data_IF_781807606600
#
_entry.id   IF_781807606600
#
_cell.length_a   1.000
_cell.length_b   1.000
_cell.length_c   1.000
_cell.angle_alpha   90.00
_cell.angle_beta   90.00
_cell.angle_gamma   90.00
#
_symmetry.space_group_name_H-M   'P 1'
#
loop_
_entity.id
_entity.type
_entity.pdbx_description
1 polymer ?
2 non-polymer ?
3 non-polymer ?
4 water ?
#
# COMPACT_ATOMS: atom_id res chain seq x y z
N UNK A 1 -10.47 23.66 -2.11
CA UNK A 1 -9.74 22.40 -2.04
C UNK A 1 -8.61 22.33 -3.05
N UNK A 2 -7.40 22.10 -2.56
CA UNK A 2 -6.20 22.04 -3.38
C UNK A 2 -6.25 21.00 -4.49
N UNK A 3 -5.48 21.25 -5.54
CA UNK A 3 -5.37 20.29 -6.62
C UNK A 3 -4.54 19.11 -6.14
N UNK A 4 -3.60 19.38 -5.23
CA UNK A 4 -2.71 18.34 -4.72
C UNK A 4 -2.28 18.67 -3.29
N UNK A 5 -2.81 17.92 -2.31
CA UNK A 5 -2.56 18.28 -0.91
C UNK A 5 -1.10 18.10 -0.48
N UNK A 6 -0.32 17.36 -1.27
CA UNK A 6 1.08 17.14 -0.93
C UNK A 6 2.00 18.28 -1.35
N UNK A 7 1.51 19.16 -2.23
CA UNK A 7 2.26 20.35 -2.65
C UNK A 7 2.13 21.43 -1.59
N UNK A 8 3.26 21.88 -1.04
CA UNK A 8 3.24 22.96 -0.07
C UNK A 8 2.85 22.52 1.34
N UNK A 9 2.99 21.23 1.63
CA UNK A 9 2.74 20.74 2.98
C UNK A 9 3.88 19.79 3.37
N UNK A 10 4.13 19.64 4.67
CA UNK A 10 5.10 18.65 5.11
C UNK A 10 4.34 17.44 5.63
N UNK A 11 4.92 16.26 5.44
CA UNK A 11 4.24 15.04 5.87
C UNK A 11 4.22 14.90 7.37
N UNK A 12 3.09 14.43 7.89
CA UNK A 12 2.97 14.03 9.28
C UNK A 12 4.04 13.02 9.67
N UNK A 13 4.69 13.22 10.81
CA UNK A 13 5.61 12.21 11.31
C UNK A 13 4.98 11.52 12.51
N UNK A 14 4.70 10.24 12.37
CA UNK A 14 4.04 9.45 13.42
C UNK A 14 5.03 9.16 14.54
N UNK A 15 4.82 9.77 15.72
CA UNK A 15 5.82 9.61 16.78
C UNK A 15 5.88 8.19 17.32
N UNK A 16 4.79 7.45 17.24
CA UNK A 16 4.76 6.08 17.75
C UNK A 16 5.57 5.12 16.86
N UNK A 17 5.45 5.28 15.55
CA UNK A 17 6.30 4.54 14.64
C UNK A 17 7.76 5.00 14.81
N UNK A 18 7.98 6.31 14.87
CA UNK A 18 9.35 6.81 14.96
C UNK A 18 10.05 6.31 16.21
N UNK A 19 9.30 6.14 17.30
CA UNK A 19 9.89 5.63 18.54
C UNK A 19 10.42 4.21 18.35
N UNK A 20 9.67 3.39 17.62
CA UNK A 20 10.12 2.05 17.29
C UNK A 20 11.39 2.07 16.43
N UNK A 21 11.42 2.97 15.45
CA UNK A 21 12.59 3.07 14.57
C UNK A 21 13.84 3.47 15.36
N UNK A 22 13.70 4.46 16.22
CA UNK A 22 14.82 4.95 17.04
C UNK A 22 15.29 3.88 18.03
N UNK A 23 14.35 3.15 18.62
CA UNK A 23 14.70 2.03 19.49
C UNK A 23 15.51 0.98 18.73
N UNK A 24 15.11 0.73 17.49
CA UNK A 24 15.83 -0.22 16.66
C UNK A 24 17.25 0.29 16.38
N UNK A 25 17.34 1.59 16.09
CA UNK A 25 18.65 2.21 15.84
C UNK A 25 19.59 2.01 17.03
N UNK A 26 19.05 2.17 18.23
CA UNK A 26 19.83 2.02 19.46
C UNK A 26 20.22 0.57 19.76
N UNK A 27 19.59 -0.37 19.07
CA UNK A 27 19.94 -1.78 19.20
C UNK A 27 20.77 -2.27 18.03
N UNK A 28 21.14 -1.34 17.15
CA UNK A 28 21.90 -1.66 15.94
C UNK A 28 23.42 -1.52 16.18
N UNK A 29 24.13 -2.62 16.01
CA UNK A 29 25.58 -2.65 16.23
C UNK A 29 26.32 -1.78 15.22
N UNK A 30 26.12 -2.07 13.93
CA UNK A 30 26.70 -1.30 12.85
C UNK A 30 26.34 0.18 12.99
N UNK A 31 27.36 1.03 13.19
CA UNK A 31 27.15 2.47 13.43
C UNK A 31 26.59 3.17 12.19
N UNK A 32 27.00 2.72 11.00
CA UNK A 32 26.49 3.29 9.76
C UNK A 32 25.01 2.96 9.62
N UNK A 33 24.68 1.67 9.75
CA UNK A 33 23.30 1.22 9.66
C UNK A 33 22.45 1.89 10.74
N UNK A 34 23.01 2.03 11.94
CA UNK A 34 22.31 2.67 13.04
C UNK A 34 21.98 4.13 12.71
N UNK A 35 22.91 4.82 12.05
CA UNK A 35 22.68 6.21 11.69
C UNK A 35 21.62 6.32 10.59
N UNK A 36 21.62 5.33 9.69
CA UNK A 36 20.60 5.27 8.64
C UNK A 36 19.21 5.00 9.23
N UNK A 37 19.15 4.03 10.15
CA UNK A 37 17.90 3.72 10.88
C UNK A 37 17.38 4.98 11.56
N UNK A 38 18.27 5.73 12.21
CA UNK A 38 17.90 6.96 12.89
C UNK A 38 17.27 7.98 11.93
N UNK A 39 17.84 8.09 10.73
CA UNK A 39 17.33 9.00 9.70
C UNK A 39 15.93 8.60 9.23
N UNK A 40 15.72 7.29 9.10
CA UNK A 40 14.43 6.79 8.63
C UNK A 40 13.27 7.29 9.51
N UNK A 41 13.54 7.43 10.80
CA UNK A 41 12.55 7.89 11.78
C UNK A 41 12.00 9.29 11.51
N UNK A 42 12.67 10.04 10.64
CA UNK A 42 12.25 11.42 10.35
C UNK A 42 11.26 11.52 9.19
N UNK A 43 11.01 10.40 8.52
CA UNK A 43 10.10 10.41 7.36
C UNK A 43 8.63 10.18 7.73
N UNK A 44 7.75 10.53 6.80
CA UNK A 44 6.30 10.51 7.03
C UNK A 44 5.67 9.19 6.61
N UNK A 45 4.92 8.57 7.52
CA UNK A 45 4.22 7.31 7.24
C UNK A 45 2.74 7.47 7.60
N UNK A 46 1.89 6.65 6.99
CA UNK A 46 0.44 6.75 7.21
C UNK A 46 0.01 6.08 8.52
N UNK A 47 -1.12 6.55 9.06
CA UNK A 47 -1.71 5.97 10.27
C UNK A 47 -2.86 5.05 9.85
N UNK A 48 -2.72 3.76 10.16
CA UNK A 48 -3.72 2.78 9.74
C UNK A 48 -4.85 2.66 10.74
N UNK A 49 -6.07 2.79 10.26
CA UNK A 49 -7.26 2.51 11.05
C UNK A 49 -7.81 1.19 10.55
N UNK A 50 -7.31 0.10 11.14
CA UNK A 50 -7.56 -1.24 10.60
C UNK A 50 -8.53 -2.04 11.45
N UNK A 51 -9.11 -1.38 12.44
CA UNK A 51 -10.12 -1.98 13.30
C UNK A 51 -10.80 -0.86 14.08
N UNK A 52 -11.98 -1.13 14.63
CA UNK A 52 -12.70 -0.13 15.37
C UNK A 52 -11.88 0.40 16.54
N UNK A 53 -11.16 -0.50 17.21
CA UNK A 53 -10.37 -0.11 18.39
C UNK A 53 -9.28 0.92 18.06
N UNK A 54 -8.82 0.92 16.82
CA UNK A 54 -7.74 1.83 16.42
C UNK A 54 -8.17 3.29 16.51
N UNK A 55 -9.47 3.52 16.47
CA UNK A 55 -9.96 4.90 16.55
C UNK A 55 -9.61 5.55 17.90
N UNK A 56 -9.59 4.76 18.97
CA UNK A 56 -9.37 5.31 20.31
C UNK A 56 -8.20 4.70 21.08
N UNK A 57 -7.67 3.56 20.64
CA UNK A 57 -6.59 2.90 21.36
C UNK A 57 -5.32 3.74 21.32
N UNK A 58 -4.61 3.80 22.44
CA UNK A 58 -3.41 4.61 22.50
C UNK A 58 -3.73 6.07 22.27
N UNK A 59 -2.87 6.81 21.57
CA UNK A 59 -3.18 8.22 21.36
C UNK A 59 -4.42 8.38 20.49
N UNK A 60 -4.73 7.36 19.69
CA UNK A 60 -5.98 7.35 18.94
C UNK A 60 -6.00 8.29 17.76
N UNK A 61 -7.08 8.26 16.98
CA UNK A 61 -7.22 9.16 15.83
C UNK A 61 -7.11 10.63 16.25
N UNK A 62 -7.83 11.02 17.30
CA UNK A 62 -7.71 12.39 17.80
C UNK A 62 -6.31 12.76 18.22
N UNK A 63 -5.61 11.81 18.83
CA UNK A 63 -4.25 12.05 19.29
C UNK A 63 -3.30 12.29 18.14
N UNK A 64 -3.45 11.52 17.07
CA UNK A 64 -2.60 11.75 15.90
C UNK A 64 -2.92 13.09 15.25
N UNK A 65 -4.19 13.46 15.21
CA UNK A 65 -4.56 14.73 14.60
C UNK A 65 -4.07 15.91 15.45
N UNK A 66 -4.15 15.76 16.77
CA UNK A 66 -3.64 16.78 17.67
C UNK A 66 -2.12 16.91 17.52
N UNK A 67 -1.46 15.78 17.31
CA UNK A 67 -0.01 15.79 17.10
C UNK A 67 0.30 16.47 15.77
N UNK A 68 -0.52 16.21 14.74
CA UNK A 68 -0.32 16.86 13.46
C UNK A 68 -0.45 18.38 13.60
N UNK A 69 -1.42 18.82 14.40
CA UNK A 69 -1.61 20.25 14.69
C UNK A 69 -0.35 20.84 15.34
N UNK A 70 0.23 20.09 16.27
CA UNK A 70 1.44 20.55 16.94
C UNK A 70 2.60 20.64 15.97
N UNK A 71 2.77 19.66 15.08
CA UNK A 71 3.83 19.70 14.09
C UNK A 71 3.63 20.86 13.13
N UNK A 72 2.39 21.15 12.78
CA UNK A 72 2.05 22.27 11.90
C UNK A 72 2.44 23.61 12.55
N UNK A 73 2.08 23.77 13.82
CA UNK A 73 2.41 24.99 14.56
C UNK A 73 3.93 25.16 14.63
N UNK A 74 4.64 24.09 14.97
CA UNK A 74 6.09 24.12 15.10
C UNK A 74 6.80 24.44 13.77
N UNK A 75 6.32 23.87 12.68
CA UNK A 75 6.96 24.05 11.38
C UNK A 75 6.57 25.37 10.72
N UNK A 76 5.40 25.88 11.09
CA UNK A 76 4.86 27.05 10.42
C UNK A 76 4.49 26.74 8.98
N UNK A 77 4.24 25.46 8.70
CA UNK A 77 3.84 25.03 7.37
C UNK A 77 2.66 24.07 7.54
N UNK A 78 1.78 24.00 6.53
CA UNK A 78 0.67 23.03 6.59
C UNK A 78 1.22 21.60 6.70
N UNK A 79 0.52 20.74 7.43
CA UNK A 79 0.91 19.34 7.55
C UNK A 79 -0.13 18.50 6.82
N UNK A 80 0.34 17.53 6.04
CA UNK A 80 -0.55 16.57 5.40
C UNK A 80 -0.40 15.22 6.10
N UNK A 81 -1.50 14.74 6.68
CA UNK A 81 -1.50 13.46 7.39
C UNK A 81 -2.27 12.43 6.59
N UNK A 82 -1.71 11.22 6.46
CA UNK A 82 -2.38 10.17 5.68
C UNK A 82 -2.98 9.13 6.63
N UNK A 83 -4.26 8.81 6.41
CA UNK A 83 -4.99 7.81 7.20
C UNK A 83 -5.39 6.66 6.29
N UNK A 84 -5.26 5.42 6.75
CA UNK A 84 -5.72 4.29 5.93
C UNK A 84 -7.06 3.79 6.50
N UNK A 85 -8.10 3.83 5.68
CA UNK A 85 -9.41 3.36 6.08
C UNK A 85 -9.50 1.90 5.67
N UNK A 86 -9.46 0.98 6.63
CA UNK A 86 -9.25 -0.43 6.31
C UNK A 86 -10.01 -1.35 7.26
N UNK A 87 -11.34 -1.36 7.17
CA UNK A 87 -12.10 -2.29 8.02
C UNK A 87 -13.36 -2.85 7.36
N UNK A 88 -13.35 -3.01 6.03
CA UNK A 88 -14.56 -3.51 5.35
C UNK A 88 -15.01 -4.87 5.86
N UNK A 89 -16.31 -5.12 5.80
CA UNK A 89 -16.84 -6.43 6.14
C UNK A 89 -16.38 -7.44 5.08
N UNK A 90 -16.10 -8.68 5.50
CA UNK A 90 -15.46 -9.67 4.63
C UNK A 90 -14.17 -9.11 4.04
N UNK A 91 -13.39 -8.42 4.87
CA UNK A 91 -12.12 -7.83 4.43
C UNK A 91 -11.20 -8.87 3.85
N UNK A 92 -10.40 -8.47 2.84
CA UNK A 92 -9.40 -9.34 2.22
C UNK A 92 -10.03 -10.67 1.83
N UNK A 93 -11.16 -10.58 1.12
CA UNK A 93 -12.04 -11.72 0.91
C UNK A 93 -11.38 -12.93 0.24
N UNK A 94 -10.35 -12.70 -0.58
CA UNK A 94 -9.75 -13.81 -1.30
C UNK A 94 -8.82 -14.66 -0.43
N UNK A 95 -8.37 -14.11 0.68
CA UNK A 95 -7.56 -14.90 1.63
C UNK A 95 -8.48 -15.87 2.37
N UNK A 96 -7.97 -17.06 2.70
CA UNK A 96 -8.77 -18.06 3.41
C UNK A 96 -9.29 -17.49 4.74
N UNK A 97 -8.48 -16.66 5.38
CA UNK A 97 -9.00 -15.83 6.46
C UNK A 97 -8.28 -14.49 6.48
N UNK A 98 -8.91 -13.50 7.11
CA UNK A 98 -8.38 -12.14 7.17
C UNK A 98 -8.24 -11.75 8.62
N UNK A 99 -7.43 -10.73 8.89
CA UNK A 99 -7.37 -10.20 10.24
C UNK A 99 -8.52 -9.23 10.54
N UNK A 100 -9.30 -8.91 9.50
CA UNK A 100 -10.43 -7.99 9.64
C UNK A 100 -11.55 -8.51 10.52
N UNK A 101 -12.04 -7.65 11.41
CA UNK A 101 -13.02 -8.07 12.42
C UNK A 101 -14.46 -8.21 11.91
N UNK A 102 -14.81 -7.55 10.80
CA UNK A 102 -16.22 -7.51 10.37
C UNK A 102 -16.55 -8.53 9.29
N UNK A 103 -17.67 -9.21 9.44
CA UNK A 103 -18.13 -10.21 8.45
C UNK A 103 -19.53 -9.88 7.97
N UNK A 104 -19.76 -10.01 6.66
CA UNK A 104 -21.05 -9.64 6.08
C UNK A 104 -22.20 -10.35 6.79
N UNK A 105 -22.02 -11.62 7.09
CA UNK A 105 -23.10 -12.42 7.69
C UNK A 105 -23.35 -12.07 9.17
N UNK A 106 -22.42 -11.36 9.80
CA UNK A 106 -22.60 -10.91 11.17
C UNK A 106 -22.74 -9.38 11.28
N UNK A 107 -23.70 -8.84 10.52
CA UNK A 107 -24.03 -7.42 10.56
C UNK A 107 -22.84 -6.54 10.17
N UNK A 108 -21.97 -7.07 9.33
CA UNK A 108 -20.74 -6.37 8.96
C UNK A 108 -20.90 -4.98 8.38
N UNK A 109 -21.76 -4.85 7.36
CA UNK A 109 -21.93 -3.55 6.71
C UNK A 109 -22.52 -2.53 7.67
N UNK A 110 -23.54 -2.94 8.44
CA UNK A 110 -24.15 -2.00 9.37
C UNK A 110 -23.16 -1.51 10.42
N UNK A 111 -22.29 -2.42 10.91
CA UNK A 111 -21.31 -2.02 11.92
C UNK A 111 -20.21 -1.18 11.28
N UNK A 112 -19.86 -1.49 10.03
CA UNK A 112 -18.86 -0.69 9.31
C UNK A 112 -19.31 0.78 9.27
N UNK A 113 -20.59 1.00 8.96
CA UNK A 113 -21.11 2.36 8.92
C UNK A 113 -21.16 2.99 10.30
N UNK A 114 -21.80 2.33 11.25
CA UNK A 114 -22.14 2.93 12.54
C UNK A 114 -21.00 2.97 13.56
N UNK A 115 -20.13 1.95 13.55
CA UNK A 115 -19.07 1.87 14.56
C UNK A 115 -17.68 2.23 14.02
N UNK A 116 -17.52 2.28 12.71
CA UNK A 116 -16.21 2.56 12.15
C UNK A 116 -16.22 3.90 11.38
N UNK A 117 -16.94 3.98 10.28
CA UNK A 117 -16.97 5.22 9.51
C UNK A 117 -17.54 6.40 10.30
N UNK A 118 -18.71 6.22 10.92
CA UNK A 118 -19.35 7.35 11.59
C UNK A 118 -18.47 8.04 12.66
N UNK A 119 -17.84 7.26 13.57
CA UNK A 119 -17.01 7.94 14.57
C UNK A 119 -15.77 8.58 13.96
N UNK A 120 -15.22 7.97 12.92
CA UNK A 120 -14.08 8.58 12.21
C UNK A 120 -14.48 9.93 11.63
N UNK A 121 -15.62 9.94 10.94
CA UNK A 121 -16.10 11.15 10.27
C UNK A 121 -16.41 12.24 11.31
N UNK A 122 -16.98 11.84 12.45
CA UNK A 122 -17.26 12.81 13.50
C UNK A 122 -15.99 13.48 14.01
N UNK A 123 -14.93 12.69 14.17
CA UNK A 123 -13.64 13.24 14.60
C UNK A 123 -13.02 14.15 13.54
N UNK A 124 -13.01 13.68 12.28
CA UNK A 124 -12.38 14.46 11.21
C UNK A 124 -13.13 15.77 10.92
N UNK A 125 -14.40 15.81 11.33
CA UNK A 125 -15.28 16.96 11.13
C UNK A 125 -15.07 18.07 12.15
N UNK A 126 -14.28 17.79 13.19
CA UNK A 126 -14.02 18.77 14.25
C UNK A 126 -13.33 19.99 13.65
N UNK A 127 -13.91 21.20 13.87
CA UNK A 127 -13.35 22.42 13.27
C UNK A 127 -11.91 22.67 13.71
N UNK A 128 -11.50 22.07 14.82
CA UNK A 128 -10.12 22.19 15.29
C UNK A 128 -9.09 21.73 14.26
N UNK A 129 -9.51 20.83 13.37
CA UNK A 129 -8.59 20.22 12.40
C UNK A 129 -8.64 20.84 11.01
N UNK A 130 -9.42 21.91 10.86
CA UNK A 130 -9.67 22.51 9.55
C UNK A 130 -8.41 22.96 8.79
N UNK A 131 -7.35 23.28 9.52
CA UNK A 131 -6.13 23.76 8.90
C UNK A 131 -5.22 22.66 8.37
N UNK A 132 -5.49 21.42 8.75
CA UNK A 132 -4.70 20.29 8.28
C UNK A 132 -5.11 19.90 6.87
N UNK A 133 -4.26 19.14 6.19
CA UNK A 133 -4.71 18.43 5.00
C UNK A 133 -4.77 16.95 5.37
N UNK A 134 -5.95 16.35 5.21
CA UNK A 134 -6.14 14.99 5.68
C UNK A 134 -6.36 14.09 4.46
N UNK A 135 -5.44 13.15 4.23
CA UNK A 135 -5.55 12.24 3.09
C UNK A 135 -6.08 10.90 3.57
N UNK A 136 -7.16 10.41 2.95
CA UNK A 136 -7.72 9.12 3.35
C UNK A 136 -7.57 8.10 2.22
N UNK A 137 -6.81 7.05 2.50
CA UNK A 137 -6.63 5.94 1.57
C UNK A 137 -7.78 4.97 1.79
N UNK A 138 -8.60 4.73 0.78
CA UNK A 138 -9.83 3.98 1.01
C UNK A 138 -9.67 2.48 0.71
N UNK A 139 -9.70 1.67 1.77
CA UNK A 139 -9.90 0.21 1.70
C UNK A 139 -9.00 -0.57 0.72
N UNK A 140 -7.72 -0.72 1.07
CA UNK A 140 -6.82 -1.60 0.34
C UNK A 140 -7.38 -3.03 0.25
N UNK A 141 -7.04 -3.75 -0.83
CA UNK A 141 -7.38 -5.17 -0.95
C UNK A 141 -8.89 -5.42 -0.93
N UNK A 142 -9.66 -4.49 -1.50
CA UNK A 142 -11.11 -4.66 -1.55
C UNK A 142 -11.61 -4.84 -2.99
N UNK A 143 -11.92 -3.73 -3.68
CA UNK A 143 -12.49 -3.79 -5.03
C UNK A 143 -11.77 -4.66 -6.08
N UNK A 144 -10.43 -4.73 -6.06
CA UNK A 144 -9.79 -5.55 -7.09
C UNK A 144 -10.21 -7.02 -7.00
N UNK A 145 -10.61 -7.47 -5.82
CA UNK A 145 -11.16 -8.82 -5.69
C UNK A 145 -12.43 -9.05 -6.50
N UNK A 146 -13.18 -7.98 -6.74
CA UNK A 146 -14.42 -8.11 -7.51
C UNK A 146 -14.12 -8.19 -9.01
N UNK A 147 -12.89 -7.90 -9.37
CA UNK A 147 -12.45 -8.08 -10.76
C UNK A 147 -11.96 -9.50 -11.03
N UNK A 148 -11.14 -10.05 -10.14
CA UNK A 148 -10.48 -11.32 -10.43
C UNK A 148 -10.89 -12.52 -9.58
N UNK A 149 -11.52 -12.26 -8.44
CA UNK A 149 -11.70 -13.31 -7.44
C UNK A 149 -13.14 -13.64 -7.10
N UNK A 150 -14.07 -13.38 -8.03
CA UNK A 150 -15.49 -13.62 -7.72
C UNK A 150 -15.86 -15.11 -7.69
N UNK A 151 -14.96 -15.98 -8.12
CA UNK A 151 -15.17 -17.43 -7.98
C UNK A 151 -15.06 -17.86 -6.51
N UNK A 152 -14.51 -16.99 -5.68
CA UNK A 152 -14.34 -17.26 -4.25
C UNK A 152 -15.57 -16.77 -3.49
N UNK A 153 -16.26 -17.69 -2.78
CA UNK A 153 -17.51 -17.31 -2.11
C UNK A 153 -17.41 -16.08 -1.23
N UNK A 154 -16.35 -15.94 -0.44
CA UNK A 154 -16.29 -14.78 0.44
C UNK A 154 -16.23 -13.46 -0.35
N UNK A 155 -15.68 -13.49 -1.55
CA UNK A 155 -15.67 -12.29 -2.39
C UNK A 155 -17.00 -12.05 -3.07
N UNK A 156 -17.58 -13.09 -3.66
CA UNK A 156 -18.88 -12.96 -4.30
C UNK A 156 -19.94 -12.49 -3.29
N UNK A 157 -19.82 -12.97 -2.06
CA UNK A 157 -20.78 -12.57 -1.01
C UNK A 157 -20.51 -11.17 -0.48
N UNK A 158 -19.33 -10.64 -0.76
CA UNK A 158 -18.94 -9.32 -0.23
C UNK A 158 -19.22 -8.17 -1.18
N UNK A 159 -19.68 -8.47 -2.40
CA UNK A 159 -19.80 -7.46 -3.45
C UNK A 159 -20.55 -6.20 -3.03
N UNK A 160 -21.77 -6.35 -2.55
CA UNK A 160 -22.54 -5.18 -2.15
C UNK A 160 -21.98 -4.47 -0.94
N UNK A 161 -21.45 -5.24 0.02
CA UNK A 161 -20.87 -4.64 1.20
C UNK A 161 -19.64 -3.79 0.83
N UNK A 162 -18.84 -4.27 -0.12
CA UNK A 162 -17.69 -3.48 -0.59
C UNK A 162 -18.18 -2.22 -1.30
N UNK A 163 -19.08 -2.39 -2.26
CA UNK A 163 -19.59 -1.25 -3.02
C UNK A 163 -20.30 -0.26 -2.11
N UNK A 164 -21.22 -0.74 -1.29
CA UNK A 164 -21.99 0.17 -0.43
C UNK A 164 -21.13 0.74 0.69
N UNK A 165 -20.21 -0.05 1.23
CA UNK A 165 -19.32 0.45 2.25
C UNK A 165 -18.42 1.56 1.74
N UNK A 166 -17.79 1.34 0.59
CA UNK A 166 -16.92 2.34 0.01
C UNK A 166 -17.70 3.59 -0.38
N UNK A 167 -18.86 3.42 -0.99
CA UNK A 167 -19.70 4.58 -1.31
C UNK A 167 -20.08 5.38 -0.06
N UNK A 168 -20.43 4.68 1.02
CA UNK A 168 -20.78 5.32 2.27
C UNK A 168 -19.59 6.08 2.83
N UNK A 169 -18.44 5.43 2.90
CA UNK A 169 -17.23 6.07 3.38
C UNK A 169 -16.92 7.35 2.61
N UNK A 170 -16.93 7.26 1.28
CA UNK A 170 -16.59 8.43 0.47
C UNK A 170 -17.66 9.52 0.58
N UNK A 171 -18.93 9.13 0.52
CA UNK A 171 -20.00 10.11 0.66
C UNK A 171 -19.89 10.91 1.95
N UNK A 172 -19.60 10.23 3.06
CA UNK A 172 -19.47 10.92 4.34
C UNK A 172 -18.19 11.76 4.42
N UNK A 173 -17.08 11.21 3.94
CA UNK A 173 -15.82 11.97 3.99
C UNK A 173 -15.85 13.22 3.09
N UNK A 174 -16.62 13.16 2.01
CA UNK A 174 -16.69 14.31 1.09
C UNK A 174 -17.38 15.53 1.74
N UNK A 175 -18.02 15.34 2.89
CA UNK A 175 -18.64 16.46 3.60
C UNK A 175 -17.59 17.29 4.37
N UNK A 176 -16.36 16.81 4.38
CA UNK A 176 -15.27 17.50 5.08
C UNK A 176 -14.31 18.08 4.03
N UNK A 177 -14.23 19.42 3.96
CA UNK A 177 -13.56 20.09 2.84
C UNK A 177 -12.04 19.93 2.81
N UNK A 178 -11.40 19.59 3.92
CA UNK A 178 -9.95 19.38 3.90
C UNK A 178 -9.54 17.89 3.86
N UNK A 179 -10.48 17.03 3.51
CA UNK A 179 -10.19 15.61 3.36
C UNK A 179 -10.01 15.25 1.88
N UNK A 180 -8.88 14.61 1.57
CA UNK A 180 -8.54 14.24 0.20
C UNK A 180 -8.61 12.73 0.09
N UNK A 181 -9.38 12.24 -0.89
CA UNK A 181 -9.82 10.86 -0.92
C UNK A 181 -9.22 10.09 -2.10
N UNK A 182 -8.45 9.05 -1.80
CA UNK A 182 -7.84 8.25 -2.86
C UNK A 182 -8.29 6.80 -2.72
N UNK A 183 -8.85 6.23 -3.79
CA UNK A 183 -9.27 4.84 -3.73
C UNK A 183 -8.09 3.93 -4.00
N UNK A 184 -7.98 2.86 -3.23
CA UNK A 184 -6.93 1.88 -3.49
C UNK A 184 -7.28 1.09 -4.73
N UNK A 185 -6.30 0.87 -5.60
CA UNK A 185 -6.52 0.10 -6.81
C UNK A 185 -5.34 -0.86 -7.05
N UNK A 186 -5.00 -1.60 -5.99
CA UNK A 186 -4.03 -2.70 -6.06
C UNK A 186 -2.66 -2.29 -6.62
N UNK A 187 -2.10 -3.12 -7.49
CA UNK A 187 -0.78 -2.87 -8.09
C UNK A 187 -0.68 -3.57 -9.46
N UNK A 188 0.39 -3.32 -10.20
CA UNK A 188 0.48 -3.83 -11.57
C UNK A 188 0.42 -5.37 -11.64
N UNK A 189 0.94 -6.03 -10.62
CA UNK A 189 0.98 -7.49 -10.61
C UNK A 189 -0.37 -8.14 -10.35
N UNK A 190 -1.37 -7.30 -10.04
CA UNK A 190 -2.74 -7.79 -9.87
C UNK A 190 -3.61 -7.45 -11.08
N UNK A 191 -3.68 -6.15 -11.43
CA UNK A 191 -4.64 -5.70 -12.43
C UNK A 191 -4.04 -5.27 -13.77
N UNK A 192 -2.79 -5.64 -14.04
CA UNK A 192 -2.11 -5.20 -15.26
C UNK A 192 -2.58 -5.80 -16.57
N UNK A 193 -2.88 -7.10 -16.56
CA UNK A 193 -3.38 -7.78 -17.77
C UNK A 193 -4.61 -7.07 -18.33
N UNK A 194 -4.73 -7.06 -19.67
CA UNK A 194 -5.82 -6.35 -20.35
C UNK A 194 -7.21 -6.59 -19.76
N UNK A 195 -7.57 -7.86 -19.55
CA UNK A 195 -8.91 -8.16 -19.05
C UNK A 195 -9.13 -7.61 -17.63
N UNK A 196 -8.14 -7.76 -16.77
CA UNK A 196 -8.21 -7.22 -15.40
C UNK A 196 -8.23 -5.69 -15.39
N UNK A 197 -7.41 -5.10 -16.24
CA UNK A 197 -7.28 -3.65 -16.33
C UNK A 197 -8.64 -3.07 -16.76
N UNK A 198 -9.20 -3.59 -17.85
CA UNK A 198 -10.48 -3.09 -18.32
C UNK A 198 -11.61 -3.36 -17.34
N UNK A 199 -11.57 -4.53 -16.70
CA UNK A 199 -12.57 -4.88 -15.71
C UNK A 199 -12.52 -3.94 -14.50
N UNK A 200 -11.32 -3.55 -14.11
CA UNK A 200 -11.16 -2.62 -12.98
C UNK A 200 -11.62 -1.22 -13.37
N UNK A 201 -11.27 -0.77 -14.58
CA UNK A 201 -11.75 0.54 -15.02
C UNK A 201 -13.28 0.59 -15.03
N UNK A 202 -13.91 -0.45 -15.58
CA UNK A 202 -15.37 -0.56 -15.55
C UNK A 202 -15.91 -0.51 -14.12
N UNK A 203 -15.36 -1.36 -13.27
CA UNK A 203 -15.86 -1.49 -11.90
C UNK A 203 -15.74 -0.19 -11.11
N UNK A 204 -14.55 0.42 -11.11
CA UNK A 204 -14.36 1.63 -10.33
C UNK A 204 -15.18 2.78 -10.90
N UNK A 205 -15.33 2.82 -12.23
CA UNK A 205 -16.19 3.85 -12.81
C UNK A 205 -17.63 3.67 -12.32
N UNK A 206 -18.13 2.44 -12.32
CA UNK A 206 -19.48 2.19 -11.79
C UNK A 206 -19.61 2.55 -10.32
N UNK A 207 -18.62 2.16 -9.51
CA UNK A 207 -18.67 2.46 -8.08
C UNK A 207 -18.70 3.98 -7.84
N UNK A 208 -17.80 4.71 -8.49
CA UNK A 208 -17.72 6.16 -8.26
C UNK A 208 -18.93 6.91 -8.84
N UNK A 209 -19.40 6.51 -10.02
CA UNK A 209 -20.59 7.14 -10.60
C UNK A 209 -21.79 7.09 -9.65
N UNK A 210 -21.86 6.04 -8.83
CA UNK A 210 -22.96 5.88 -7.90
C UNK A 210 -22.81 6.64 -6.59
N UNK A 211 -21.73 7.41 -6.46
CA UNK A 211 -21.52 8.24 -5.27
C UNK A 211 -22.25 9.57 -5.42
N UNK A 212 -22.51 10.24 -4.30
CA UNK A 212 -23.28 11.48 -4.30
C UNK A 212 -22.75 12.55 -5.25
N UNK A 213 -21.43 12.67 -5.33
CA UNK A 213 -20.83 13.68 -6.20
C UNK A 213 -20.30 13.10 -7.49
N UNK A 214 -20.70 11.87 -7.82
CA UNK A 214 -20.26 11.23 -9.04
C UNK A 214 -18.75 11.28 -9.18
N UNK A 215 -18.26 11.64 -10.36
CA UNK A 215 -16.83 11.68 -10.62
C UNK A 215 -16.06 12.73 -9.80
N UNK A 216 -16.79 13.62 -9.12
CA UNK A 216 -16.13 14.60 -8.27
C UNK A 216 -15.99 14.13 -6.84
N UNK A 217 -16.37 12.87 -6.57
CA UNK A 217 -16.39 12.33 -5.22
C UNK A 217 -15.02 11.95 -4.68
N UNK A 218 -14.06 11.69 -5.56
CA UNK A 218 -12.73 11.30 -5.11
C UNK A 218 -11.67 12.20 -5.71
N UNK A 219 -10.46 12.14 -5.18
CA UNK A 219 -9.38 12.98 -5.68
C UNK A 219 -8.32 12.20 -6.45
N UNK A 220 -8.46 10.88 -6.44
CA UNK A 220 -7.55 10.05 -7.19
C UNK A 220 -7.52 8.62 -6.69
N UNK A 221 -6.42 7.94 -6.98
CA UNK A 221 -6.27 6.52 -6.67
C UNK A 221 -4.87 6.29 -6.14
N UNK A 222 -4.66 5.18 -5.43
CA UNK A 222 -3.32 4.82 -4.98
C UNK A 222 -2.99 3.39 -5.37
N UNK A 223 -1.73 3.14 -5.75
CA UNK A 223 -1.29 1.80 -6.08
C UNK A 223 -0.18 1.35 -5.14
N UNK A 224 0.05 0.05 -5.08
CA UNK A 224 1.21 -0.56 -4.39
C UNK A 224 1.16 -0.51 -2.85
N UNK A 225 -0.01 -0.24 -2.28
CA UNK A 225 -0.13 -0.16 -0.82
C UNK A 225 0.36 -1.46 -0.17
N UNK A 226 1.33 -1.33 0.73
CA UNK A 226 1.93 -2.46 1.46
C UNK A 226 2.58 -3.49 0.56
N UNK A 227 2.79 -3.15 -0.72
CA UNK A 227 3.43 -4.08 -1.62
C UNK A 227 4.86 -3.65 -1.94
N UNK A 228 5.50 -4.34 -2.89
CA UNK A 228 6.94 -4.20 -3.10
C UNK A 228 7.29 -3.95 -4.56
N UNK A 229 6.27 -3.68 -5.37
CA UNK A 229 6.51 -3.55 -6.81
C UNK A 229 7.24 -2.24 -7.12
N UNK A 230 8.32 -2.32 -7.90
CA UNK A 230 9.10 -1.11 -8.23
C UNK A 230 8.26 -0.05 -8.94
N UNK A 231 8.55 1.23 -8.70
CA UNK A 231 7.89 2.28 -9.47
C UNK A 231 8.42 2.34 -10.89
N UNK A 232 9.67 1.90 -11.09
CA UNK A 232 10.26 1.81 -12.43
C UNK A 232 11.13 0.59 -12.57
N UNK A 233 11.04 -0.09 -13.72
CA UNK A 233 11.94 -1.19 -14.06
C UNK A 233 12.83 -0.70 -15.20
N UNK A 234 13.93 -0.02 -14.86
CA UNK A 234 14.69 0.73 -15.87
C UNK A 234 15.40 -0.14 -16.90
N UNK A 235 15.63 -1.42 -16.58
CA UNK A 235 16.34 -2.29 -17.51
C UNK A 235 15.39 -3.24 -18.24
N UNK A 236 14.08 -3.02 -18.01
CA UNK A 236 13.04 -3.67 -18.80
C UNK A 236 12.01 -2.63 -19.22
N UNK A 237 12.44 -1.62 -19.99
CA UNK A 237 11.52 -0.51 -20.31
C UNK A 237 10.53 -0.86 -21.41
N UNK A 238 10.70 -2.01 -22.05
CA UNK A 238 9.87 -2.41 -23.19
C UNK A 238 9.37 -3.85 -23.03
N UNK A 239 8.12 -4.01 -22.57
CA UNK A 239 7.55 -5.34 -22.31
C UNK A 239 7.42 -6.19 -23.57
N UNK A 240 7.50 -5.54 -24.73
CA UNK A 240 7.38 -6.25 -26.01
C UNK A 240 8.74 -6.54 -26.68
N UNK A 241 9.83 -6.16 -26.01
CA UNK A 241 11.17 -6.42 -26.51
C UNK A 241 11.37 -7.90 -26.80
N UNK A 242 11.88 -8.23 -27.98
CA UNK A 242 12.06 -9.63 -28.34
C UNK A 242 13.38 -10.20 -27.85
N UNK A 243 13.30 -11.28 -27.08
CA UNK A 243 14.47 -12.04 -26.64
C UNK A 243 14.16 -13.51 -26.92
N UNK A 244 15.04 -14.19 -27.64
CA UNK A 244 14.83 -15.59 -27.99
C UNK A 244 13.47 -15.84 -28.64
N UNK A 245 13.11 -14.98 -29.58
CA UNK A 245 11.87 -15.12 -30.33
C UNK A 245 10.58 -14.83 -29.58
N UNK A 246 10.68 -14.32 -28.35
CA UNK A 246 9.50 -14.06 -27.54
C UNK A 246 9.60 -12.71 -26.81
N UNK A 247 8.47 -12.04 -26.60
CA UNK A 247 8.51 -10.75 -25.89
C UNK A 247 8.83 -10.97 -24.42
N UNK A 248 9.59 -10.07 -23.80
CA UNK A 248 10.03 -10.28 -22.43
C UNK A 248 8.88 -10.43 -21.41
N UNK A 249 7.70 -9.87 -21.72
CA UNK A 249 6.58 -9.99 -20.79
C UNK A 249 6.08 -11.43 -20.69
N UNK A 250 6.48 -12.28 -21.64
CA UNK A 250 6.11 -13.70 -21.58
C UNK A 250 6.90 -14.47 -20.53
N UNK A 251 7.92 -13.84 -19.95
CA UNK A 251 8.69 -14.46 -18.87
C UNK A 251 7.78 -14.96 -17.76
N UNK A 252 8.21 -16.03 -17.10
CA UNK A 252 7.42 -16.64 -16.03
C UNK A 252 7.05 -15.65 -14.94
N UNK A 253 7.95 -14.72 -14.66
CA UNK A 253 7.72 -13.76 -13.58
C UNK A 253 6.54 -12.85 -13.89
N UNK A 254 6.34 -12.52 -15.16
CA UNK A 254 5.27 -11.59 -15.54
C UNK A 254 4.01 -12.27 -16.09
N UNK A 255 4.17 -13.45 -16.68
CA UNK A 255 3.02 -14.18 -17.25
C UNK A 255 2.21 -13.37 -18.25
N UNK A 256 2.90 -12.64 -19.13
CA UNK A 256 2.28 -11.83 -20.19
C UNK A 256 1.69 -10.51 -19.74
N UNK A 257 1.84 -10.19 -18.45
CA UNK A 257 1.41 -8.89 -17.95
C UNK A 257 2.18 -7.77 -18.65
N UNK A 258 1.45 -6.82 -19.26
CA UNK A 258 2.17 -5.73 -19.94
C UNK A 258 2.71 -4.64 -19.01
N UNK A 259 2.41 -4.73 -17.71
CA UNK A 259 2.91 -3.73 -16.75
C UNK A 259 3.91 -4.30 -15.76
N UNK A 260 5.15 -3.82 -15.83
CA UNK A 260 6.23 -4.34 -14.99
C UNK A 260 6.46 -3.43 -13.77
N UNK A 261 5.84 -2.25 -13.78
CA UNK A 261 6.13 -1.27 -12.74
C UNK A 261 4.96 -0.34 -12.46
N UNK A 262 5.01 0.36 -11.32
CA UNK A 262 3.85 1.10 -10.85
C UNK A 262 3.64 2.43 -11.56
N UNK A 263 4.72 3.07 -12.02
CA UNK A 263 4.54 4.32 -12.76
C UNK A 263 3.69 4.12 -14.01
N UNK A 264 4.07 3.15 -14.84
CA UNK A 264 3.35 2.90 -16.09
C UNK A 264 1.90 2.51 -15.81
N UNK A 265 1.72 1.65 -14.82
CA UNK A 265 0.40 1.16 -14.44
C UNK A 265 -0.47 2.30 -13.91
N UNK A 266 0.04 3.08 -12.96
CA UNK A 266 -0.75 4.15 -12.38
C UNK A 266 -1.15 5.21 -13.42
N UNK A 267 -0.20 5.61 -14.27
CA UNK A 267 -0.53 6.63 -15.27
C UNK A 267 -1.49 6.13 -16.33
N UNK A 268 -1.38 4.84 -16.68
CA UNK A 268 -2.31 4.24 -17.64
C UNK A 268 -3.73 4.20 -17.08
N UNK A 269 -3.87 3.84 -15.81
CA UNK A 269 -5.17 3.87 -15.16
C UNK A 269 -5.71 5.30 -15.15
N UNK A 270 -4.85 6.27 -14.78
CA UNK A 270 -5.29 7.66 -14.71
C UNK A 270 -5.85 8.13 -16.06
N UNK A 271 -5.16 7.79 -17.14
CA UNK A 271 -5.64 8.17 -18.47
C UNK A 271 -6.94 7.46 -18.83
N UNK A 272 -7.05 6.19 -18.46
CA UNK A 272 -8.26 5.43 -18.75
C UNK A 272 -9.45 6.01 -18.01
N UNK A 273 -9.27 6.39 -16.75
CA UNK A 273 -10.36 7.00 -16.00
C UNK A 273 -10.78 8.36 -16.55
N UNK A 274 -9.79 9.18 -16.91
CA UNK A 274 -10.10 10.46 -17.55
C UNK A 274 -10.91 10.23 -18.83
N UNK A 275 -10.55 9.17 -19.56
CA UNK A 275 -11.30 8.81 -20.75
C UNK A 275 -12.74 8.45 -20.47
N UNK A 276 -13.01 7.95 -19.27
CA UNK A 276 -14.37 7.54 -18.89
C UNK A 276 -15.18 8.66 -18.26
N UNK A 277 -14.55 9.82 -18.06
CA UNK A 277 -15.28 10.98 -17.55
C UNK A 277 -14.77 11.57 -16.25
N UNK A 278 -13.77 10.95 -15.64
CA UNK A 278 -13.17 11.54 -14.44
C UNK A 278 -12.45 12.83 -14.86
N UNK A 279 -12.49 13.87 -14.01
CA UNK A 279 -11.81 15.13 -14.36
C UNK A 279 -10.30 14.96 -14.34
N UNK A 280 -9.57 15.75 -15.11
CA UNK A 280 -8.12 15.57 -15.21
C UNK A 280 -7.39 16.02 -13.94
N UNK A 281 -8.14 16.58 -13.00
CA UNK A 281 -7.61 16.91 -11.68
C UNK A 281 -7.31 15.69 -10.80
N UNK A 282 -7.75 14.49 -11.21
CA UNK A 282 -7.41 13.31 -10.43
C UNK A 282 -5.90 13.08 -10.49
N UNK A 283 -5.34 12.55 -9.40
CA UNK A 283 -3.92 12.23 -9.38
C UNK A 283 -3.70 10.88 -8.71
N UNK A 284 -2.54 10.28 -8.96
CA UNK A 284 -2.24 8.96 -8.41
C UNK A 284 -1.19 9.04 -7.33
N UNK A 285 -1.33 8.18 -6.31
CA UNK A 285 -0.27 8.00 -5.32
C UNK A 285 0.33 6.62 -5.55
N UNK A 286 1.61 6.47 -5.21
CA UNK A 286 2.25 5.15 -5.21
C UNK A 286 2.95 4.96 -3.88
N UNK A 287 2.67 3.85 -3.21
CA UNK A 287 3.34 3.50 -1.94
C UNK A 287 4.75 3.01 -2.25
N UNK A 288 5.76 3.80 -1.90
CA UNK A 288 7.15 3.46 -2.20
C UNK A 288 7.89 3.08 -0.92
N UNK A 289 7.13 2.70 0.11
CA UNK A 289 7.72 2.36 1.40
C UNK A 289 8.73 1.21 1.33
N UNK A 290 8.49 0.22 0.48
CA UNK A 290 9.31 -1.00 0.52
C UNK A 290 9.63 -1.55 -0.86
N UNK A 291 9.74 -0.68 -1.85
CA UNK A 291 9.95 -1.14 -3.23
C UNK A 291 11.26 -0.68 -3.86
N UNK A 292 12.24 -0.33 -3.05
CA UNK A 292 13.52 0.16 -3.57
C UNK A 292 14.40 -0.92 -4.17
N UNK A 293 14.39 -2.12 -3.58
CA UNK A 293 15.17 -3.25 -4.10
C UNK A 293 16.65 -2.94 -4.29
N UNK A 294 17.25 -2.25 -3.33
CA UNK A 294 18.70 -2.13 -3.29
C UNK A 294 19.27 -3.35 -2.57
N UNK A 295 20.57 -3.36 -2.32
CA UNK A 295 21.20 -4.48 -1.64
C UNK A 295 21.03 -5.79 -2.37
N UNK A 296 21.05 -6.89 -1.62
CA UNK A 296 21.00 -8.25 -2.19
C UNK A 296 20.09 -9.14 -1.35
N UNK A 297 19.30 -9.98 -2.01
CA UNK A 297 18.46 -10.99 -1.34
C UNK A 297 17.89 -11.89 -2.43
N UNK A 298 17.34 -13.03 -2.04
CA UNK A 298 16.75 -13.97 -3.00
C UNK A 298 17.73 -14.37 -4.10
N UNK A 299 19.01 -14.44 -3.74
CA UNK A 299 20.04 -14.94 -4.64
C UNK A 299 20.55 -13.97 -5.70
N UNK A 300 20.15 -12.70 -5.60
CA UNK A 300 20.56 -11.70 -6.60
C UNK A 300 20.88 -10.36 -5.94
N UNK A 301 21.65 -9.53 -6.62
CA UNK A 301 21.80 -8.14 -6.22
C UNK A 301 21.03 -7.30 -7.23
N UNK A 302 20.84 -6.02 -6.92
CA UNK A 302 20.13 -5.14 -7.85
C UNK A 302 20.90 -5.08 -9.18
N UNK A 303 20.18 -5.26 -10.29
CA UNK A 303 20.85 -5.20 -11.60
C UNK A 303 21.34 -3.77 -11.91
N UNK A 304 22.39 -3.67 -12.72
CA UNK A 304 22.93 -2.35 -13.09
C UNK A 304 22.92 -2.23 -14.60
N UNK A 305 22.06 -3.01 -15.23
CA UNK A 305 21.89 -2.99 -16.67
C UNK A 305 21.05 -4.18 -17.10
N UNK A 306 20.60 -4.16 -18.37
CA UNK A 306 19.94 -5.34 -18.94
C UNK A 306 20.85 -6.54 -18.85
N UNK A 307 20.31 -7.73 -18.63
CA UNK A 307 21.13 -8.94 -18.54
C UNK A 307 21.92 -9.17 -19.83
N UNK A 308 23.16 -9.62 -19.69
CA UNK A 308 23.94 -10.04 -20.85
C UNK A 308 23.50 -11.42 -21.33
N UNK A 309 22.69 -12.11 -20.53
CA UNK A 309 22.19 -13.43 -20.91
C UNK A 309 20.92 -13.32 -21.75
N UNK A 310 21.07 -13.42 -23.07
CA UNK A 310 19.95 -13.32 -23.99
C UNK A 310 19.54 -14.69 -24.54
N UNK A 311 19.98 -15.75 -23.87
CA UNK A 311 19.73 -17.11 -24.33
C UNK A 311 18.28 -17.55 -24.15
N UNK A 312 17.62 -17.02 -23.13
CA UNK A 312 16.20 -17.29 -22.93
C UNK A 312 15.50 -16.09 -22.29
N UNK A 313 14.19 -15.99 -22.54
CA UNK A 313 13.36 -14.94 -21.97
C UNK A 313 13.49 -14.89 -20.46
N UNK A 314 13.36 -16.05 -19.82
CA UNK A 314 13.43 -16.11 -18.36
C UNK A 314 14.79 -15.71 -17.80
N UNK A 315 15.87 -16.20 -18.42
CA UNK A 315 17.19 -15.84 -17.97
C UNK A 315 17.42 -14.34 -18.10
N UNK A 316 16.99 -13.78 -19.22
CA UNK A 316 17.17 -12.35 -19.47
C UNK A 316 16.38 -11.50 -18.47
N UNK A 317 15.08 -11.79 -18.37
CA UNK A 317 14.23 -11.04 -17.45
C UNK A 317 14.69 -11.19 -16.00
N UNK A 318 15.01 -12.41 -15.58
CA UNK A 318 15.40 -12.64 -14.19
C UNK A 318 16.72 -11.95 -13.85
N UNK A 319 17.55 -11.71 -14.87
CA UNK A 319 18.79 -10.98 -14.65
C UNK A 319 18.64 -9.47 -14.80
N UNK A 320 17.47 -9.01 -15.26
CA UNK A 320 17.26 -7.59 -15.53
C UNK A 320 16.28 -6.88 -14.59
N UNK A 321 15.41 -7.66 -13.93
CA UNK A 321 14.37 -7.04 -13.11
C UNK A 321 14.90 -6.61 -11.74
N UNK A 322 14.46 -5.44 -11.27
CA UNK A 322 14.89 -5.04 -9.94
C UNK A 322 14.04 -5.72 -8.84
N UNK A 323 12.78 -6.02 -9.16
CA UNK A 323 11.94 -6.79 -8.23
C UNK A 323 12.49 -8.22 -8.18
N UNK A 324 13.15 -8.57 -7.08
CA UNK A 324 13.83 -9.86 -6.93
C UNK A 324 12.97 -11.00 -6.38
N UNK A 325 11.68 -10.76 -6.17
CA UNK A 325 10.84 -11.77 -5.54
C UNK A 325 10.77 -13.05 -6.39
N UNK A 326 10.55 -14.20 -5.75
CA UNK A 326 10.46 -15.46 -6.47
C UNK A 326 9.22 -15.47 -7.36
N UNK A 327 8.17 -14.81 -6.90
CA UNK A 327 6.90 -14.76 -7.60
C UNK A 327 6.25 -13.43 -7.27
N UNK A 328 5.58 -12.82 -8.24
CA UNK A 328 5.03 -11.47 -8.06
C UNK A 328 3.96 -11.34 -6.98
N UNK A 329 3.36 -12.47 -6.61
CA UNK A 329 2.31 -12.46 -5.60
C UNK A 329 2.82 -12.64 -4.18
N UNK A 330 4.15 -12.74 -4.02
CA UNK A 330 4.75 -12.88 -2.70
C UNK A 330 4.68 -11.56 -1.94
N UNK A 331 3.69 -11.42 -1.07
CA UNK A 331 3.44 -10.14 -0.43
C UNK A 331 3.87 -10.05 1.03
N UNK A 332 4.29 -11.16 1.62
CA UNK A 332 4.49 -11.16 3.07
C UNK A 332 5.95 -11.16 3.52
N UNK A 333 6.31 -10.13 4.27
CA UNK A 333 7.60 -10.06 4.96
C UNK A 333 8.78 -10.32 4.04
N UNK A 334 8.80 -9.62 2.91
CA UNK A 334 9.83 -9.83 1.90
C UNK A 334 11.11 -9.11 2.26
N UNK A 335 12.24 -9.68 1.83
CA UNK A 335 13.54 -9.08 2.07
C UNK A 335 13.83 -8.01 1.01
N UNK A 336 12.98 -6.99 0.96
CA UNK A 336 13.16 -5.90 0.02
C UNK A 336 13.95 -4.75 0.63
N UNK A 337 13.76 -3.56 0.08
CA UNK A 337 14.42 -2.38 0.60
C UNK A 337 13.48 -1.21 0.55
N UNK A 338 13.70 -0.25 1.45
CA UNK A 338 12.94 0.99 1.41
C UNK A 338 13.10 1.66 0.05
N UNK A 339 12.01 2.24 -0.49
CA UNK A 339 12.06 2.91 -1.78
C UNK A 339 12.19 4.43 -1.68
N UNK A 340 11.84 5.13 -2.75
CA UNK A 340 11.92 6.60 -2.75
C UNK A 340 11.24 7.23 -1.53
N UNK A 341 11.89 8.20 -0.90
CA UNK A 341 11.26 8.88 0.23
C UNK A 341 10.02 9.64 -0.23
N UNK A 342 9.06 9.87 0.68
CA UNK A 342 7.86 10.61 0.27
C UNK A 342 8.22 11.95 -0.37
N UNK A 343 7.62 12.22 -1.53
CA UNK A 343 7.91 13.42 -2.30
C UNK A 343 6.73 13.78 -3.19
N UNK A 344 6.43 15.07 -3.30
CA UNK A 344 5.27 15.54 -4.04
C UNK A 344 5.53 15.64 -5.53
N UNK A 345 4.49 15.37 -6.32
CA UNK A 345 4.51 15.55 -7.79
C UNK A 345 5.83 15.14 -8.49
N UNK A 346 6.24 13.87 -8.34
CA UNK A 346 7.49 13.47 -8.99
C UNK A 346 7.38 13.40 -10.52
N UNK A 347 6.19 13.09 -11.03
CA UNK A 347 5.93 13.06 -12.48
C UNK A 347 4.50 13.56 -12.67
N UNK A 348 4.17 14.08 -13.86
CA UNK A 348 2.81 14.53 -14.13
C UNK A 348 1.83 13.37 -13.98
N UNK A 349 0.73 13.59 -13.27
CA UNK A 349 -0.25 12.53 -13.02
C UNK A 349 -0.08 11.85 -11.68
N UNK A 350 1.11 11.98 -11.10
CA UNK A 350 1.42 11.38 -9.81
C UNK A 350 1.41 12.47 -8.74
N UNK A 351 0.43 12.47 -7.85
CA UNK A 351 0.38 13.48 -6.79
C UNK A 351 1.58 13.37 -5.85
N UNK A 352 2.02 12.14 -5.57
CA UNK A 352 3.14 11.92 -4.64
C UNK A 352 3.55 10.46 -4.60
N UNK A 353 4.82 10.22 -4.26
CA UNK A 353 5.23 8.94 -3.71
C UNK A 353 5.01 9.10 -2.21
N UNK A 354 4.43 8.10 -1.58
CA UNK A 354 4.11 8.18 -0.16
C UNK A 354 4.54 6.90 0.53
N UNK A 355 4.75 6.95 1.84
CA UNK A 355 4.93 5.72 2.60
C UNK A 355 3.62 5.41 3.35
N UNK A 356 2.84 4.48 2.82
CA UNK A 356 1.58 4.11 3.47
C UNK A 356 1.84 2.99 4.49
N UNK A 357 2.33 1.84 4.02
CA UNK A 357 2.83 0.82 4.93
C UNK A 357 4.06 1.40 5.63
N UNK A 358 4.09 1.34 6.96
CA UNK A 358 5.28 1.92 7.63
C UNK A 358 6.40 0.91 7.64
N UNK A 359 7.57 1.26 7.07
CA UNK A 359 8.66 0.28 6.99
C UNK A 359 9.03 -0.27 8.37
N UNK A 360 9.19 -1.58 8.47
CA UNK A 360 9.60 -2.19 9.72
C UNK A 360 8.44 -2.87 10.44
N UNK A 361 7.21 -2.55 10.06
CA UNK A 361 6.05 -3.24 10.64
C UNK A 361 5.77 -4.53 9.88
N UNK A 362 5.51 -5.60 10.64
CA UNK A 362 5.32 -6.94 10.06
C UNK A 362 4.07 -7.03 9.16
N UNK A 363 4.13 -7.92 8.17
CA UNK A 363 2.96 -8.22 7.33
C UNK A 363 2.14 -9.40 7.91
N UNK A 364 2.68 -10.07 8.93
CA UNK A 364 2.02 -11.23 9.49
C UNK A 364 2.96 -12.12 10.27
N UNK A 365 2.42 -12.86 11.25
CA UNK A 365 3.20 -13.78 12.06
C UNK A 365 3.70 -14.93 11.16
N UNK A 366 4.84 -15.52 11.49
CA UNK A 366 5.45 -16.49 10.56
C UNK A 366 5.14 -17.97 10.83
N UNK A 367 4.35 -18.26 11.86
CA UNK A 367 3.92 -19.65 12.09
C UNK A 367 2.59 -19.64 12.86
N UNK A 368 1.81 -20.73 12.74
CA UNK A 368 0.54 -20.80 13.48
C UNK A 368 0.76 -21.19 14.94
N UNK A 369 -0.29 -21.13 15.74
CA UNK A 369 -0.20 -21.55 17.13
C UNK A 369 0.07 -20.43 18.11
N UNK A 370 0.22 -19.22 17.58
CA UNK A 370 0.55 -18.05 18.41
C UNK A 370 -0.52 -16.97 18.26
N UNK A 371 -1.33 -16.78 19.30
CA UNK A 371 -2.43 -15.82 19.27
C UNK A 371 -1.91 -14.43 19.65
N UNK A 372 -2.40 -13.39 19.00
CA UNK A 372 -2.05 -12.02 19.39
C UNK A 372 -2.92 -11.62 20.59
N UNK A 373 -2.30 -11.35 21.74
CA UNK A 373 -3.10 -11.01 22.93
C UNK A 373 -3.85 -9.68 22.79
N UNK A 374 -3.42 -8.82 21.87
CA UNK A 374 -4.04 -7.50 21.73
C UNK A 374 -5.02 -7.41 20.55
N UNK A 375 -5.10 -8.47 19.76
CA UNK A 375 -6.07 -8.53 18.65
C UNK A 375 -6.46 -9.98 18.38
N UNK A 376 -7.62 -10.39 18.92
CA UNK A 376 -8.10 -11.77 18.77
C UNK A 376 -8.39 -12.14 17.32
N UNK A 377 -8.48 -11.16 16.43
CA UNK A 377 -8.78 -11.45 15.03
C UNK A 377 -7.57 -11.70 14.14
N UNK A 378 -6.36 -11.39 14.63
CA UNK A 378 -5.18 -11.64 13.81
C UNK A 378 -4.83 -13.12 13.74
N UNK A 379 -4.58 -13.59 12.51
CA UNK A 379 -4.44 -15.02 12.22
C UNK A 379 -3.26 -15.26 11.30
N UNK A 380 -2.58 -16.40 11.47
CA UNK A 380 -1.51 -16.78 10.58
C UNK A 380 -2.04 -16.99 9.15
N UNK A 381 -1.29 -16.50 8.18
CA UNK A 381 -1.56 -16.74 6.75
C UNK A 381 -0.35 -17.47 6.17
N UNK A 382 -0.58 -18.60 5.46
CA UNK A 382 0.51 -19.40 4.90
C UNK A 382 1.45 -18.63 3.97
N UNK A 383 1.03 -17.48 3.45
CA UNK A 383 1.94 -16.70 2.61
C UNK A 383 3.09 -16.15 3.46
N UNK A 384 2.92 -16.15 4.78
CA UNK A 384 3.97 -15.67 5.67
C UNK A 384 4.86 -16.81 6.20
N UNK A 385 4.62 -18.02 5.72
CA UNK A 385 5.39 -19.18 6.18
C UNK A 385 6.75 -19.20 5.48
N UNK A 386 7.84 -19.01 6.24
CA UNK A 386 9.16 -19.04 5.60
C UNK A 386 9.48 -20.42 5.03
N UNK A 387 8.83 -21.46 5.55
CA UNK A 387 9.08 -22.81 5.07
C UNK A 387 8.08 -23.28 4.01
N UNK A 388 7.18 -22.40 3.58
CA UNK A 388 6.11 -22.81 2.69
C UNK A 388 6.20 -22.33 1.25
N UNK A 389 5.25 -22.78 0.43
CA UNK A 389 5.16 -22.37 -0.96
C UNK A 389 4.06 -21.33 -1.13
N UNK A 390 4.15 -20.55 -2.21
CA UNK A 390 3.10 -19.59 -2.56
C UNK A 390 1.77 -20.30 -2.78
N UNK A 391 0.67 -19.69 -2.32
CA UNK A 391 -0.64 -20.25 -2.58
C UNK A 391 -1.13 -19.91 -3.98
N UNK A 392 -0.54 -18.87 -4.58
CA UNK A 392 -0.92 -18.43 -5.92
C UNK A 392 -0.26 -19.28 -7.00
N UNK A 393 0.91 -19.82 -6.67
CA UNK A 393 1.62 -20.77 -7.54
C UNK A 393 2.63 -21.56 -6.71
N UNK A 394 2.27 -22.80 -6.37
CA UNK A 394 3.04 -23.58 -5.40
C UNK A 394 4.40 -24.02 -5.90
N UNK A 395 4.74 -23.69 -7.14
CA UNK A 395 6.07 -23.96 -7.66
C UNK A 395 7.11 -23.02 -7.03
N UNK A 396 6.65 -21.97 -6.35
CA UNK A 396 7.55 -20.95 -5.81
C UNK A 396 7.45 -20.84 -4.29
N UNK A 397 8.60 -20.62 -3.63
CA UNK A 397 8.60 -20.37 -2.18
C UNK A 397 7.93 -19.03 -1.88
N UNK A 398 7.47 -18.85 -0.65
CA UNK A 398 6.82 -17.59 -0.27
C UNK A 398 7.80 -16.44 -0.20
N UNK A 399 9.07 -16.75 0.06
CA UNK A 399 10.09 -15.73 0.29
C UNK A 399 9.93 -15.00 1.61
N UNK A 400 9.02 -15.44 2.46
CA UNK A 400 8.76 -14.73 3.72
C UNK A 400 9.88 -14.91 4.75
N UNK A 401 10.25 -13.81 5.41
CA UNK A 401 11.28 -13.84 6.45
C UNK A 401 10.79 -14.56 7.69
N UNK A 402 11.69 -15.28 8.38
CA UNK A 402 11.31 -16.03 9.58
C UNK A 402 11.25 -15.16 10.82
N UNK A 403 10.66 -15.69 11.89
CA UNK A 403 10.60 -15.00 13.18
C UNK A 403 9.82 -13.69 13.16
N UNK A 404 8.80 -13.62 12.33
CA UNK A 404 8.00 -12.41 12.23
C UNK A 404 6.91 -12.37 13.30
N UNK A 405 6.71 -11.20 13.92
CA UNK A 405 5.60 -11.05 14.88
C UNK A 405 4.31 -10.83 14.12
N UNK A 406 3.19 -10.74 14.83
CA UNK A 406 1.90 -10.51 14.18
C UNK A 406 1.91 -9.20 13.37
N UNK A 407 1.07 -9.15 12.34
CA UNK A 407 0.96 -8.00 11.44
C UNK A 407 0.87 -6.68 12.20
N UNK A 408 1.62 -5.68 11.73
CA UNK A 408 1.59 -4.36 12.32
C UNK A 408 2.56 -4.14 13.46
N UNK A 409 3.08 -5.24 14.03
CA UNK A 409 4.03 -5.14 15.12
C UNK A 409 5.44 -4.94 14.56
N UNK A 410 6.30 -4.31 15.37
CA UNK A 410 7.67 -4.02 14.94
C UNK A 410 8.44 -5.30 14.67
N UNK A 411 9.11 -5.37 13.51
CA UNK A 411 9.83 -6.56 13.06
C UNK A 411 11.31 -6.21 12.90
N UNK A 412 12.10 -6.36 13.98
CA UNK A 412 13.51 -5.94 13.98
C UNK A 412 14.31 -6.44 12.78
N UNK A 413 14.23 -7.74 12.49
CA UNK A 413 15.04 -8.31 11.41
C UNK A 413 14.68 -7.74 10.03
N UNK A 414 13.39 -7.58 9.75
CA UNK A 414 13.02 -7.00 8.47
C UNK A 414 13.37 -5.52 8.42
N UNK A 415 13.27 -4.81 9.54
CA UNK A 415 13.55 -3.38 9.50
C UNK A 415 15.01 -3.16 9.11
N UNK A 416 15.91 -3.99 9.62
CA UNK A 416 17.33 -3.84 9.27
C UNK A 416 17.60 -4.16 7.81
N UNK A 417 16.98 -5.22 7.30
CA UNK A 417 17.07 -5.55 5.89
C UNK A 417 16.53 -4.43 5.00
N UNK A 418 15.37 -3.89 5.36
CA UNK A 418 14.76 -2.83 4.56
C UNK A 418 15.64 -1.58 4.48
N UNK A 419 16.27 -1.23 5.60
CA UNK A 419 17.17 -0.07 5.61
C UNK A 419 18.47 -0.38 4.86
N UNK A 420 19.06 -1.54 5.12
CA UNK A 420 20.28 -1.93 4.42
C UNK A 420 20.06 -1.99 2.92
N UNK A 421 18.85 -2.39 2.50
CA UNK A 421 18.55 -2.53 1.09
C UNK A 421 17.87 -1.30 0.47
N UNK A 422 17.86 -0.18 1.18
CA UNK A 422 17.15 1.01 0.67
C UNK A 422 17.71 1.45 -0.68
N UNK A 423 16.82 1.87 -1.58
CA UNK A 423 17.25 2.47 -2.84
C UNK A 423 16.34 3.65 -3.18
N UNK A 424 16.90 4.86 -3.23
CA UNK A 424 18.33 5.16 -3.02
C UNK A 424 18.73 4.91 -1.57
N UNK A 425 20.00 4.60 -1.33
CA UNK A 425 20.43 4.33 0.06
C UNK A 425 20.08 5.48 1.00
N UNK A 426 19.78 5.15 2.25
CA UNK A 426 19.47 6.18 3.24
C UNK A 426 20.68 7.07 3.46
N UNK A 427 20.48 8.39 3.38
CA UNK A 427 21.53 9.36 3.67
C UNK A 427 21.40 9.80 5.13
N UNK A 428 22.30 9.31 5.99
CA UNK A 428 22.24 9.53 7.44
C UNK A 428 22.40 10.99 7.80
X LIG B 1 -5.82 17.14 -8.13
X LIG C 1 8.57 1.21 -18.17
X LIG D 1 -4.96 -11.82 -4.80
X LIG D 1 -3.47 -11.60 -4.62
X LIG D 1 -2.71 -11.48 -5.95
X LIG D 1 -1.57 -10.51 -5.78
X LIG D 1 -2.11 -12.82 -6.35
X LIG D 1 -1.43 -12.71 -7.69
X LIG D 1 -5.71 -11.45 -3.88
X LIG D 1 -5.39 -12.39 -5.84
X LIG D 1 -0.87 -10.58 -4.74
X LIG D 1 -1.33 -9.66 -6.68
X LIG D 1 -1.89 -11.88 -8.51
X LIG D 1 -0.44 -13.45 -7.92
X LIG D 1 -3.61 -11.06 -6.98
#
# INVERSE_FOLDING_TARGET
MLDNPFIGAIGYVNPDWATNVISQANQTADPTLAAQMRKVATYSTAVWLDRIAAITAGRGLRGHLDEALRQMQQAGQPVVITLVIYDLSNRDCSAAASNGELLVAQNGLARYKAEFIDPIVAILSDPRYAGLRIVTIIEPDSLPNLVTNLSIPACAEAQNAYIEGIRYAVNRLRTIPNVYIYLDIAHSGWLGWDNNFNGAVNLYTQVVQGMDQGFNSIDGFITNVANYTPFEEPYLPDPNLTIAGQPVRSASFYEWNPYFDELDYALALRNAFIGRGFPSTIGMLIDTSRNGWGGCSYGRCRPTGPSSDTSSVNAYVDGSRVDRRYHRGNWCNQAGGIGERPQAAPRSGIDAYVWVKPPGESDGVSQPGIVDPDDPNKKFDPMCDPNGQSRYNSAYPTGALPNAPHAGRWFPQQSEILVRNAYPPIQP
LI LI
LI LI
FLC CAC CA CB CBC CG CGC OA1 OA2 OB1 OB2 OG1 OG2 OHB
#
